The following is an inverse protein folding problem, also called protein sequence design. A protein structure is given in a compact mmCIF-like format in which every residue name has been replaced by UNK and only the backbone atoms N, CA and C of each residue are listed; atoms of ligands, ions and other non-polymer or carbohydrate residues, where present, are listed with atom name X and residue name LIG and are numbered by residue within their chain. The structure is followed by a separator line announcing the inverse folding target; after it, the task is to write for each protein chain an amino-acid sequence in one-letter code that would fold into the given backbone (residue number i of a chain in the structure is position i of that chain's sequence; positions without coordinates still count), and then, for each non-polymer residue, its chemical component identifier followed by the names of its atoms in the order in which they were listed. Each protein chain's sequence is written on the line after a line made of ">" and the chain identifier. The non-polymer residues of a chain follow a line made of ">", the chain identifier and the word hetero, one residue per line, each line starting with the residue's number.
data_IF_051387199415
#
_entry.id   IF_051387199415
#
_cell.length_a   1.000
_cell.length_b   1.000
_cell.length_c   1.000
_cell.angle_alpha   90.00
_cell.angle_beta   90.00
_cell.angle_gamma   90.00
#
_symmetry.space_group_name_H-M   'P 1'
#
loop_
_entity.id
_entity.type
_entity.pdbx_description
1 polymer ?
#
# COMPACT_ATOMS: atom_id res chain seq x y z
N UNK A 1 13.49 -7.12 2.54
CA UNK A 1 13.29 -6.46 3.08
C UNK A 1 11.93 -5.70 3.36
N UNK A 2 11.29 -6.34 4.39
CA UNK A 2 9.70 -5.76 4.48
C UNK A 2 9.72 -4.62 4.99
N UNK A 3 9.07 -3.44 4.43
CA UNK A 3 8.71 -2.30 4.58
C UNK A 3 7.19 -2.17 5.22
N UNK A 4 6.82 -2.01 6.58
CA UNK A 4 5.54 -2.08 6.57
C UNK A 4 5.53 -0.42 6.98
N UNK A 5 4.42 -0.54 5.95
CA UNK A 5 3.88 1.43 6.04
C UNK A 5 2.33 0.81 6.49
N UNK A 6 2.38 2.06 7.72
CA UNK A 6 1.07 2.16 8.52
C UNK A 6 0.12 3.24 8.10
N UNK A 7 -0.69 3.80 6.99
CA UNK A 7 -1.18 4.72 6.58
C UNK A 7 -2.32 4.73 7.71
N UNK A 8 -2.07 5.47 8.96
CA UNK A 8 -3.45 6.06 9.22
C UNK A 8 -4.06 7.25 9.23
N UNK A 9 -5.16 7.29 8.22
CA UNK A 9 -5.73 8.61 8.09
C UNK A 9 -7.08 8.49 9.65
N UNK A 10 -6.04 9.50 10.07
CA UNK A 10 -6.68 9.96 11.37
C UNK A 10 -7.31 11.15 11.40
N UNK A 11 -8.77 10.82 11.95
CA UNK A 11 -9.53 11.76 11.29
C UNK A 11 -11.23 11.74 10.69
N UNK A 12 -11.48 10.14 10.08
CA UNK A 12 -12.90 10.42 9.79
C UNK A 12 -13.06 8.45 9.98
N UNK A 13 -14.41 8.73 10.71
CA UNK A 13 -14.73 7.45 10.71
C UNK A 13 -15.34 7.16 8.75
N UNK A 14 -15.17 6.92 8.39
CA UNK A 14 -15.10 6.09 7.71
C UNK A 14 -14.16 5.05 6.82
N UNK A 15 -14.87 3.87 7.27
CA UNK A 15 -14.67 2.79 5.73
C UNK A 15 -14.16 3.37 4.34
N UNK A 16 -13.06 3.17 4.16
CA UNK A 16 -12.94 3.70 2.74
C UNK A 16 -13.88 3.01 1.23
N UNK A 17 -15.18 3.98 1.47
CA UNK A 17 -16.28 3.45 0.54
C UNK A 17 -15.89 3.41 -1.11
N UNK A 18 -14.43 4.45 -1.29
CA UNK A 18 -13.94 4.34 -2.53
C UNK A 18 -12.46 3.35 -2.37
N UNK A 19 -13.07 2.10 -3.35
CA UNK A 19 -11.57 1.01 -3.51
C UNK A 19 -10.59 1.48 -4.39
N UNK A 20 -11.13 3.13 -5.03
CA UNK A 20 -9.55 3.34 -6.09
C UNK A 20 -8.67 3.80 -4.71
N UNK A 21 -9.11 4.50 -4.13
CA UNK A 21 -8.04 5.24 -3.42
C UNK A 21 -7.08 3.54 -2.81
N UNK A 22 -7.47 2.72 -2.34
CA UNK A 22 -6.73 1.41 -1.75
C UNK A 22 -5.84 1.55 -2.79
N UNK A 23 -6.41 1.27 -4.62
CA UNK A 23 -5.40 0.92 -5.86
C UNK A 23 -4.53 2.30 -5.95
N UNK A 24 -5.03 3.44 -5.68
CA UNK A 24 -4.07 4.67 -6.26
C UNK A 24 -3.19 4.38 -4.93
N UNK A 25 -3.07 4.10 -3.58
CA UNK A 25 -2.03 4.18 -2.24
C UNK A 25 -0.88 3.05 -2.80
N UNK A 26 -1.74 1.88 -3.02
CA UNK A 26 -0.59 0.64 -3.31
C UNK A 26 0.15 1.34 -4.81
N UNK A 27 -0.45 1.40 -5.73
CA UNK A 27 0.24 2.13 -7.43
C UNK A 27 1.36 3.08 -6.47
N UNK A 28 1.33 4.13 -5.53
CA UNK A 28 1.93 4.89 -5.18
C UNK A 28 3.52 4.33 -4.08
N UNK A 29 3.36 3.66 -3.34
CA UNK A 29 3.72 2.86 -2.84
C UNK A 29 4.66 2.22 -3.74
N UNK A 30 4.69 1.20 -4.31
CA UNK A 30 5.60 0.60 -5.47
C UNK A 30 6.12 1.27 -6.49
N UNK A 31 5.84 2.59 -6.84
CA UNK A 31 6.10 3.58 -7.50
C UNK A 31 7.55 4.01 -6.48
N UNK A 32 7.30 4.20 -5.64
CA UNK A 32 8.36 5.10 -4.71
C UNK A 32 9.31 3.96 -4.05
N UNK A 33 8.77 2.99 -4.20
CA UNK A 33 10.41 1.65 -3.96
C UNK A 33 10.89 1.67 -4.76
N UNK A 34 10.12 1.30 -6.52
CA UNK A 34 11.11 1.06 -7.43
C UNK A 34 12.16 2.93 -7.93
N UNK A 35 11.59 3.90 -7.41
CA UNK A 35 12.37 4.60 -7.55
C UNK A 35 13.59 4.74 -6.38
N UNK A 36 12.97 4.58 -4.97
CA UNK A 36 14.38 4.53 -3.87
C UNK A 36 15.44 3.11 -4.69
N UNK A 37 15.10 1.97 -5.02
CA UNK A 37 15.60 0.78 -4.85
C UNK A 37 16.62 0.24 -6.67
N UNK A 38 15.84 1.59 -7.48
CA UNK A 38 16.01 1.00 -8.80
C UNK A 38 15.89 -0.31 -9.61
N UNK A 39 14.93 -0.93 -8.71
CA UNK A 39 14.19 -2.39 -9.06
C UNK A 39 12.72 -2.17 -9.58
N UNK A 40 12.45 -3.79 -10.30
CA UNK A 40 11.12 -3.74 -10.66
C UNK A 40 10.40 -3.98 -9.01
N UNK A 41 9.11 -3.76 -8.71
CA UNK A 41 8.40 -4.41 -7.64
C UNK A 41 7.02 -4.98 -7.98
N UNK A 42 6.92 -5.82 -6.81
CA UNK A 42 5.21 -6.34 -7.11
C UNK A 42 4.56 -5.70 -5.45
N UNK A 43 3.79 -5.15 -5.31
CA UNK A 43 2.61 -5.02 -4.45
C UNK A 43 1.45 -5.79 -4.50
N UNK A 44 1.95 -6.92 -3.03
CA UNK A 44 0.62 -7.56 -2.96
C UNK A 44 -0.55 -6.67 -1.34
N UNK A 45 -1.63 -6.37 -1.67
CA UNK A 45 -2.30 -6.05 -0.75
C UNK A 45 -3.79 -6.71 -0.77
N UNK A 46 -4.10 -6.36 0.69
CA UNK A 46 -5.42 -6.84 1.77
C UNK A 46 -5.96 -5.58 2.25
N UNK A 47 -7.51 -6.01 2.51
CA UNK A 47 -8.07 -5.21 3.55
C UNK A 47 -8.46 -6.09 4.79
N UNK A 48 -7.89 -6.08 5.73
CA UNK A 48 -8.34 -6.82 7.47
C UNK A 48 -9.85 -6.48 7.29
N UNK A 49 -10.27 -7.42 8.26
CA UNK A 49 -11.29 -7.04 8.46
C UNK A 49 -11.98 -6.07 9.78
N UNK A 50 -11.18 -5.58 10.47
CA UNK A 50 -11.31 -3.84 11.04
C UNK A 50 -11.24 -2.86 9.66
N UNK A 51 -10.83 -3.08 8.72
CA UNK A 51 -10.55 -2.41 7.32
C UNK A 51 -9.40 -1.28 7.32
N UNK A 52 -8.64 -1.90 7.82
CA UNK A 52 -6.73 -1.49 7.64
C UNK A 52 -6.36 -2.02 6.14
N UNK A 53 -5.75 -1.22 5.29
CA UNK A 53 -5.18 -1.35 4.34
C UNK A 53 -3.75 -2.53 4.60
N UNK A 54 -3.84 -3.18 4.42
CA UNK A 54 -2.20 -3.82 4.58
C UNK A 54 -1.58 -4.32 3.08
N UNK A 55 -0.30 -4.03 3.05
CA UNK A 55 0.72 -3.90 1.96
C UNK A 55 1.98 -4.77 1.72
N UNK A 56 2.62 -5.48 1.38
CA UNK A 56 4.13 -5.89 1.23
C UNK A 56 4.42 -5.55 -0.08
N UNK A 57 5.58 -4.96 -0.53
CA UNK A 57 6.27 -4.74 -1.61
C UNK A 57 7.33 -5.84 -1.90
N UNK A 58 7.27 -6.70 -2.70
CA UNK A 58 8.32 -7.66 -3.00
C UNK A 58 9.59 -6.70 -4.45
N UNK A 59 10.52 -6.83 -4.16
CA UNK A 59 11.51 -6.96 -5.57
C UNK A 59 11.25 -7.80 -6.73
N UNK A 60 10.88 -7.70 -7.87
CA UNK A 60 11.03 -8.56 -9.42
C UNK A 60 12.75 -8.76 -9.21
N UNK A 61 13.44 -9.12 -9.42
CA UNK A 61 14.63 -10.03 -9.93
C UNK A 61 15.04 -9.89 -11.31
#
# INVERSE_FOLDING_TARGET
>A
MILEFAVALEGSDRRIDNATAYLMTAGMVQGLFEMAFDVESKVEWALSEDGNLEMEVNPLG
#
